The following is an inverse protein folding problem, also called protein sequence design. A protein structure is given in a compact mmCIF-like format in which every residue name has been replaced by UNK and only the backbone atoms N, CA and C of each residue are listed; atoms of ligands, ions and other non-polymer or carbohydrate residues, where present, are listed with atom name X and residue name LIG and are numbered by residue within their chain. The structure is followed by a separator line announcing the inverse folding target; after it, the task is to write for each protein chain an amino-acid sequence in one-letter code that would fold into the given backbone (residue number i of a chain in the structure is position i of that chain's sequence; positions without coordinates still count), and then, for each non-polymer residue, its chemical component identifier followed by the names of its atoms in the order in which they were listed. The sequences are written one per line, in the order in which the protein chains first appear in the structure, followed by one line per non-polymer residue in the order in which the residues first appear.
data_IF_550370113921
#
_entry.id   IF_550370113921
#
_cell.length_a   1.000
_cell.length_b   1.000
_cell.length_c   1.000
_cell.angle_alpha   90.00
_cell.angle_beta   90.00
_cell.angle_gamma   90.00
#
_symmetry.space_group_name_H-M   'P 1'
#
loop_
_entity.id
_entity.type
_entity.pdbx_description
1 polymer ?
#
# COMPACT_ATOMS: atom_id res chain seq x y z
N UNK A 1 -17.50 -0.30 11.57
CA UNK A 1 -17.21 -0.91 10.63
C UNK A 1 -16.18 -1.33 10.87
N UNK A 2 -14.55 -1.61 10.16
CA UNK A 2 -12.99 -1.83 10.27
C UNK A 2 -12.82 -0.45 10.93
N UNK A 3 -11.56 -0.55 12.12
CA UNK A 3 -10.54 0.35 12.38
C UNK A 3 -9.94 1.36 11.08
N UNK A 4 -10.31 2.42 11.12
CA UNK A 4 -9.51 3.19 10.09
C UNK A 4 -7.75 3.84 10.94
N UNK A 5 -7.15 4.30 9.98
CA UNK A 5 -5.80 4.86 10.18
C UNK A 5 -5.57 5.86 9.71
N UNK A 6 -4.52 6.61 9.60
CA UNK A 6 -4.18 8.16 8.72
C UNK A 6 -3.74 7.26 7.20
N UNK A 7 -4.30 8.15 6.61
CA UNK A 7 -3.76 7.85 5.41
C UNK A 7 -2.59 8.53 5.14
N UNK A 8 -1.43 9.53 5.55
CA UNK A 8 -0.38 9.41 5.10
C UNK A 8 -0.03 10.69 4.01
N UNK A 9 1.28 10.93 3.36
CA UNK A 9 1.38 12.15 2.50
C UNK A 9 1.28 11.73 1.03
N UNK A 10 1.17 9.80 0.82
CA UNK A 10 1.28 9.29 -0.20
C UNK A 10 0.57 9.14 -1.02
N UNK A 11 -0.99 8.92 -0.70
CA UNK A 11 -1.91 8.64 -1.79
C UNK A 11 -1.61 9.76 -2.92
N UNK A 12 -2.22 8.59 -4.18
CA UNK A 12 -2.52 9.26 -4.97
C UNK A 12 -3.79 8.66 -5.68
N UNK A 13 -4.96 9.95 -6.16
CA UNK A 13 -6.36 9.02 -6.43
C UNK A 13 -5.83 8.64 -8.51
N UNK A 14 -7.10 7.92 -8.69
CA UNK A 14 -7.05 7.42 -10.16
C UNK A 14 -6.27 6.08 -10.44
N UNK A 15 -5.63 5.65 -9.33
CA UNK A 15 -4.77 4.28 -9.45
C UNK A 15 -5.43 3.43 -10.67
N UNK A 16 -4.68 2.72 -11.33
CA UNK A 16 -5.34 1.61 -12.69
C UNK A 16 -6.78 0.95 -11.84
N UNK A 17 -7.49 0.67 -12.52
CA UNK A 17 -8.56 -0.35 -11.61
C UNK A 17 -7.87 -1.96 -12.23
N UNK A 18 -8.04 -2.31 -11.22
CA UNK A 18 -7.82 -3.87 -11.20
C UNK A 18 -9.06 -5.23 -10.82
N UNK A 19 -8.93 -6.34 -11.80
CA UNK A 19 -9.71 -7.71 -11.16
C UNK A 19 -9.60 -8.05 -9.33
N UNK A 20 -10.80 -8.12 -9.36
CA UNK A 20 -10.89 -9.17 -7.77
C UNK A 20 -9.50 -9.94 -7.22
N UNK A 21 -9.56 -10.86 -8.30
CA UNK A 21 -7.69 -11.53 -8.47
C UNK A 21 -6.90 -11.27 -9.18
N UNK A 22 -6.10 -10.48 -8.44
CA UNK A 22 -4.92 -9.78 -9.43
C UNK A 22 -3.12 -9.21 -8.93
N UNK A 23 -2.49 -9.21 -9.31
CA UNK A 23 -1.55 -8.86 -9.15
C UNK A 23 -1.06 -7.02 -8.82
N UNK A 24 -0.54 -6.49 -8.08
CA UNK A 24 0.15 -5.05 -8.21
C UNK A 24 0.93 -4.66 -9.42
N UNK A 25 0.81 -3.67 -10.03
CA UNK A 25 1.71 -3.64 -11.22
C UNK A 25 3.45 -3.44 -10.15
N UNK A 26 4.15 -3.88 -10.49
CA UNK A 26 5.64 -4.05 -10.35
C UNK A 26 6.62 -4.02 -11.01
N UNK A 27 7.76 -3.50 -10.79
CA UNK A 27 9.22 -4.00 -11.70
C UNK A 27 9.62 -5.15 -11.59
N UNK A 28 10.13 -5.39 -12.57
CA UNK A 28 11.09 -7.19 -12.48
C UNK A 28 11.93 -7.13 -11.22
N UNK A 29 12.54 -5.98 -10.58
CA UNK A 29 13.09 -6.13 -9.12
C UNK A 29 12.24 -6.14 -8.59
N UNK A 30 11.28 -5.73 -8.33
CA UNK A 30 9.68 -6.41 -6.89
C UNK A 30 9.72 -7.37 -7.23
N UNK A 31 9.45 -8.12 -8.50
CA UNK A 31 8.79 -9.03 -8.40
C UNK A 31 9.65 -10.39 -7.77
N UNK A 32 11.29 -9.82 -8.00
CA UNK A 32 11.88 -11.04 -6.84
C UNK A 32 11.63 -11.17 -6.04
N UNK A 33 11.15 -9.98 -5.18
CA UNK A 33 11.18 -10.09 -3.45
C UNK A 33 9.94 -11.56 -3.59
N UNK A 34 9.89 -11.56 -1.84
CA UNK A 34 8.65 -12.94 -1.69
C UNK A 34 7.29 -12.52 -1.64
N UNK A 35 6.23 -13.08 -2.81
CA UNK A 35 4.87 -12.32 -2.92
C UNK A 35 4.70 -12.49 -1.16
N UNK A 36 3.65 -11.54 -1.19
CA UNK A 36 2.70 -11.14 -0.02
C UNK A 36 1.08 -11.10 -0.74
N UNK A 37 0.48 -12.06 -0.49
CA UNK A 37 -1.16 -12.26 -0.98
C UNK A 37 -1.65 -11.66 0.35
N UNK A 38 -2.25 -10.83 -0.07
CA UNK A 38 -3.50 -10.15 0.92
C UNK A 38 -4.99 -10.62 0.40
N UNK A 39 -5.89 -11.40 1.17
CA UNK A 39 -7.27 -11.69 0.66
C UNK A 39 -8.34 -11.23 1.73
N UNK A 40 -9.56 -10.84 1.34
CA UNK A 40 -10.54 -10.74 2.07
C UNK A 40 -11.87 -10.58 1.71
N UNK A 41 -12.50 -10.33 2.56
CA UNK A 41 -14.14 -10.23 2.02
C UNK A 41 -15.01 -8.42 2.76
N UNK A 42 -15.47 -7.58 1.81
CA UNK A 42 -15.60 -6.56 2.04
C UNK A 42 -17.25 -6.40 2.10
N UNK A 43 -17.95 -6.18 3.57
CA UNK A 43 -19.29 -6.55 4.10
C UNK A 43 -19.79 -5.49 4.50
N UNK A 44 -21.30 -5.00 4.21
CA UNK A 44 -21.59 -4.21 5.15
C UNK A 44 -21.78 -4.55 6.63
N UNK A 45 -22.42 -3.44 8.00
CA UNK A 45 -22.00 -3.66 8.96
C UNK A 45 -22.86 -5.38 9.61
N UNK A 46 -23.91 -5.88 8.88
CA UNK A 46 -24.79 -6.59 9.09
C UNK A 46 -24.51 -8.01 8.29
N UNK A 47 -22.74 -7.93 7.71
CA UNK A 47 -22.52 -8.93 7.05
C UNK A 47 -22.59 -9.52 5.66
N UNK A 48 -23.38 -8.82 4.92
CA UNK A 48 -23.74 -9.07 3.72
C UNK A 48 -22.72 -8.55 2.89
N UNK A 49 -22.44 -9.82 2.07
CA UNK A 49 -21.32 -8.89 0.71
C UNK A 49 -21.36 -7.91 -0.24
N UNK A 50 -20.99 -7.36 -0.39
CA UNK A 50 -20.27 -5.75 -0.85
C UNK A 50 -20.43 -6.48 -2.55
N UNK A 51 -20.33 -6.66 -3.36
CA UNK A 51 -20.21 -6.73 -5.01
C UNK A 51 -19.94 -5.58 -5.29
N UNK A 52 -18.57 -5.62 -6.23
CA UNK A 52 -18.29 -4.33 -6.77
C UNK A 52 -17.63 -2.98 -6.57
N UNK A 53 -17.37 -3.36 -4.82
CA UNK A 53 -16.49 -2.67 -3.86
C UNK A 53 -15.31 -1.72 -4.19
N UNK A 54 -14.90 -0.87 -4.26
CA UNK A 54 -13.39 -0.44 -4.63
C UNK A 54 -12.55 -0.88 -3.13
N UNK A 55 -10.84 -1.18 -3.68
CA UNK A 55 -10.30 -1.08 -2.30
C UNK A 55 -8.48 -0.60 -3.13
N UNK A 56 -8.77 0.30 -2.32
CA UNK A 56 -7.90 1.46 -3.39
C UNK A 56 -6.46 1.40 -2.29
N UNK A 57 -5.20 0.67 -3.07
CA UNK A 57 -3.92 0.07 -2.03
C UNK A 57 -2.88 0.68 -2.90
N UNK A 58 -1.82 1.26 -1.82
CA UNK A 58 -0.52 1.94 -2.50
C UNK A 58 0.39 1.21 -1.37
N UNK A 59 1.97 1.09 -1.75
CA UNK A 59 2.62 0.75 -0.11
C UNK A 59 4.13 1.32 -1.12
N UNK A 60 5.31 1.38 -0.35
CA UNK A 60 6.42 1.61 -0.49
C UNK A 60 6.83 0.02 -1.37
N UNK A 61 7.87 0.11 -2.04
CA UNK A 61 8.73 -0.99 -2.49
C UNK A 61 9.88 -1.38 -1.52
N UNK A 62 10.24 -2.57 -1.60
CA UNK A 62 11.41 -3.06 -0.97
C UNK A 62 12.80 -1.87 -0.73
N UNK A 63 12.70 -0.95 -1.07
CA UNK A 63 13.74 0.12 -0.86
C UNK A 63 13.06 1.22 -0.14
N UNK A 64 12.03 1.77 0.13
CA UNK A 64 10.77 2.11 0.72
C UNK A 64 10.10 3.56 0.09
N UNK A 65 10.68 3.49 -1.52
CA UNK A 65 10.09 4.41 -2.20
C UNK A 65 8.81 3.73 -2.59
N UNK A 66 7.81 5.40 -3.17
CA UNK A 66 6.63 5.17 -3.38
C UNK A 66 7.06 6.42 -4.94
N UNK A 67 5.94 5.51 -5.76
CA UNK A 67 5.60 5.96 -7.24
C UNK A 67 4.82 6.91 -6.73
N UNK A 68 5.50 8.33 -7.65
CA UNK A 68 4.86 9.03 -7.91
C UNK A 68 5.62 10.20 -6.89
N UNK A 69 6.81 9.89 -6.16
CA UNK A 69 7.60 10.27 -4.66
C UNK A 69 8.88 10.09 -5.14
N UNK A 70 9.17 8.86 -5.93
CA UNK A 70 10.08 8.39 -6.59
C UNK A 70 10.58 8.84 -8.39
N UNK A 71 11.47 9.67 -8.35
CA UNK A 71 11.38 9.61 -9.81
C UNK A 71 11.99 8.55 -10.95
N UNK A 72 12.54 7.78 -10.56
CA UNK A 72 12.99 6.62 -10.84
C UNK A 72 12.02 4.97 -10.71
N UNK A 73 10.77 5.54 -10.22
CA UNK A 73 9.83 4.04 -10.34
C UNK A 73 8.37 5.22 -11.32
N UNK A 74 8.37 3.60 -11.77
CA UNK A 74 6.92 3.88 -12.95
C UNK A 74 6.12 3.94 -12.29
N UNK A 75 5.17 4.91 -12.98
CA UNK A 75 4.17 5.39 -12.77
C UNK A 75 3.15 4.34 -12.23
N UNK A 76 2.26 4.61 -10.94
CA UNK A 76 1.35 3.41 -10.35
C UNK A 76 1.89 1.85 -9.82
N UNK A 77 3.99 2.14 -10.09
CA UNK A 77 4.44 1.08 -9.10
C UNK A 77 3.73 0.68 -7.42
N UNK A 78 3.27 -0.40 -7.51
CA UNK A 78 2.89 -0.88 -6.20
C UNK A 78 1.51 -0.29 -5.65
N UNK A 79 0.59 0.22 -6.73
CA UNK A 79 -0.41 0.50 -6.65
C UNK A 79 -1.71 0.72 -7.34
N UNK A 80 -2.99 0.19 -6.77
CA UNK A 80 -4.26 -0.14 -7.96
C UNK A 80 -5.26 0.23 -6.68
N UNK A 81 -6.73 0.23 -8.01
CA UNK A 81 -7.53 0.07 -7.37
C UNK A 81 -8.74 -1.13 -7.65
N UNK A 82 -8.76 -1.83 -6.91
CA UNK A 82 -9.26 -3.40 -6.91
C UNK A 82 -10.64 -3.65 -6.85
N UNK A 83 -11.68 -4.16 -7.38
CA UNK A 83 -13.17 -4.07 -7.75
C UNK A 83 -13.10 -5.36 -6.71
N UNK A 84 -13.82 -5.61 -5.91
CA UNK A 84 -14.65 -7.17 -5.95
C UNK A 84 -15.35 -7.93 -6.33
N UNK A 85 -15.49 -8.93 -6.35
CA UNK A 85 -15.89 -9.47 -7.14
C UNK A 85 -17.52 -10.19 -6.44
N UNK A 86 -18.10 -10.95 -7.01
CA UNK A 86 -19.74 -11.08 -6.84
C UNK A 86 -20.17 -11.62 -5.59
N UNK A 87 -19.45 -11.91 -4.78
CA UNK A 87 -19.27 -12.05 -3.27
C UNK A 87 -18.81 -11.27 -1.90
N UNK A 88 -18.19 -10.26 -2.24
CA UNK A 88 -17.52 -9.08 -2.30
C UNK A 88 -15.99 -9.59 -1.47
N UNK A 89 -15.61 -10.56 -2.47
CA UNK A 89 -14.24 -11.05 -2.12
C UNK A 89 -13.40 -10.17 -3.18
N UNK A 90 -11.72 -10.11 -2.81
CA UNK A 90 -10.32 -10.02 -2.85
C UNK A 90 -9.33 -11.02 -3.03
N UNK A 91 -8.23 -11.39 -3.81
CA UNK A 91 -7.17 -11.89 -3.93
C UNK A 91 -6.10 -10.94 -4.32
N UNK A 92 -5.02 -10.09 -3.77
CA UNK A 92 -4.24 -9.32 -4.13
C UNK A 92 -2.34 -9.53 -3.80
N UNK A 93 -2.13 -10.19 -4.97
CA UNK A 93 -0.85 -10.42 -5.00
C UNK A 93 -0.23 -9.38 -5.21
N UNK A 94 1.13 -9.27 -4.33
CA UNK A 94 1.95 -7.98 -4.07
C UNK A 94 3.46 -8.54 -3.18
N UNK A 95 4.37 -7.39 -3.18
CA UNK A 95 5.47 -7.44 -2.02
C UNK A 95 5.36 -7.03 -0.93
N UNK A 96 5.95 -7.41 0.51
CA UNK A 96 6.11 -6.94 1.43
C UNK A 96 6.73 -5.67 1.41
N UNK A 97 5.96 -4.52 2.32
CA UNK A 97 6.91 -3.10 1.75
C UNK A 97 8.12 -3.52 2.87
N UNK A 98 9.29 -2.16 2.63
CA UNK A 98 9.96 -2.10 3.72
C UNK A 98 9.78 -1.19 4.93
N UNK A 99 10.14 -0.89 5.91
CA UNK A 99 9.94 0.29 6.93
C UNK A 99 10.03 1.35 6.48
N UNK A 100 9.04 2.08 6.55
CA UNK A 100 9.39 3.61 5.91
C UNK A 100 10.41 4.91 6.87
N UNK A 101 11.34 5.04 5.95
CA UNK A 101 11.92 6.08 7.55
C UNK A 101 11.35 7.88 6.14
N UNK A 102 11.50 8.43 7.69
CA UNK A 102 10.80 9.98 6.97
C UNK A 102 12.50 10.30 6.88
N UNK A 103 12.33 11.25 4.83
CA UNK A 103 13.52 12.16 4.59
C UNK A 103 14.24 12.87 5.53
N UNK A 104 15.66 12.58 6.05
CA UNK A 104 16.29 13.13 6.63
C UNK A 104 16.88 14.53 6.69
N UNK A 105 16.70 14.94 5.44
CA UNK A 105 17.77 16.15 4.55
C UNK A 105 16.50 17.01 4.59
N UNK A 106 15.42 16.93 4.57
CA UNK A 106 13.89 17.77 4.83
C UNK A 106 14.34 18.71 6.26
N UNK A 107 13.29 19.57 6.61
CA UNK A 107 13.06 20.63 7.91
C UNK A 107 12.26 19.33 8.83
N UNK A 108 11.40 18.53 8.50
CA UNK A 108 10.89 17.64 9.66
C UNK A 108 11.86 16.83 9.70
N UNK A 109 13.31 16.12 9.15
CA UNK A 109 14.26 15.45 9.39
C UNK A 109 15.10 16.48 10.83
N UNK A 110 15.59 16.90 10.08
CA UNK A 110 16.20 18.09 10.79
C UNK A 110 15.30 18.54 12.10
N UNK A 111 14.42 18.19 12.62
CA UNK A 111 13.51 18.86 13.49
C UNK A 111 13.34 16.96 14.20
N UNK A 112 13.66 15.94 13.71
CA UNK A 112 13.43 14.72 14.24
C UNK A 112 14.60 14.37 15.01
N UNK A 113 15.83 14.64 13.93
CA UNK A 113 17.29 14.67 14.65
C UNK A 113 17.51 15.44 15.83
N UNK A 114 17.45 16.43 15.94
CA UNK A 114 17.62 17.62 16.94
C UNK A 114 16.85 17.16 18.16
N UNK A 115 15.89 16.61 18.11
CA UNK A 115 14.55 15.76 18.96
C UNK A 115 15.27 14.84 19.72
N UNK A 116 16.30 13.96 18.80
CA UNK A 116 16.58 12.69 19.26
C UNK A 116 15.51 11.15 19.27
N UNK A 117 14.67 11.96 18.30
CA UNK A 117 13.38 10.79 17.91
C UNK A 117 14.06 10.05 16.36
N UNK A 118 13.70 8.81 16.86
CA UNK A 118 13.34 7.81 15.76
C UNK A 118 12.39 8.28 14.80
N UNK A 119 13.42 8.26 13.14
CA UNK A 119 12.70 8.24 12.11
C UNK A 119 12.25 7.34 11.15
N UNK A 120 11.72 6.07 11.50
CA UNK A 120 11.66 4.97 10.90
C UNK A 120 10.24 5.03 11.63
N UNK A 121 9.17 4.81 10.99
CA UNK A 121 7.90 4.47 11.20
C UNK A 121 7.78 2.96 10.76
N UNK A 122 6.86 1.85 11.88
CA UNK A 122 7.27 0.93 12.69
C UNK A 122 6.79 -0.19 11.14
N UNK A 123 7.16 -1.02 10.56
CA UNK A 123 7.00 -2.30 10.25
C UNK A 123 5.53 -2.59 10.52
N UNK A 124 4.66 -2.86 10.07
CA UNK A 124 2.95 -3.55 10.73
C UNK A 124 3.75 -5.14 10.35
N UNK A 125 3.38 -5.46 11.57
CA UNK A 125 3.70 -6.96 12.52
C UNK A 125 3.13 -8.03 11.30
N UNK A 126 4.56 -9.01 10.69
CA UNK A 126 3.99 -9.59 9.75
C UNK A 126 2.65 -10.75 10.32
N UNK A 127 1.79 -11.17 9.83
CA UNK A 127 0.53 -12.31 10.84
C UNK A 127 1.24 -13.47 10.94
#
# INVERSE_FOLDING_TARGET
GTKGSIEGPYYLPDAPLLPAHCTLPMRIVDARETPFVMHGQVTDLDGNPMAGATIEIWHADAEGYYSGFAPHLPDWNLRGTVVTDGEGRYEITTILPAPYRIPTDGPTGKFIEAAGWPSVAARAPAP
#
